data_IF_063838911057
#
_entry.id   IF_063838911057
#
_cell.length_a   1.000
_cell.length_b   1.000
_cell.length_c   1.000
_cell.angle_alpha   90.00
_cell.angle_beta   90.00
_cell.angle_gamma   90.00
#
_symmetry.space_group_name_H-M   'P 1'
#
loop_
_entity.id
_entity.type
_entity.pdbx_description
1 polymer ?
#
# COMPACT_ATOMS: atom_id res chain seq x y z
N UNK A 1 -22.95 -5.28 0.42
CA UNK A 1 -22.20 -5.79 -0.41
C UNK A 1 -21.18 -4.62 -1.44
N UNK A 2 -20.57 -3.45 -0.95
CA UNK A 2 -19.66 -2.32 -1.43
C UNK A 2 -19.13 -2.96 -2.59
N UNK A 3 -19.39 -3.16 -3.98
CA UNK A 3 -18.44 -3.50 -5.01
C UNK A 3 -17.26 -2.89 -5.16
N UNK A 4 -16.40 -2.66 -4.91
CA UNK A 4 -15.23 -2.18 -5.54
C UNK A 4 -15.26 -1.47 -6.68
N UNK A 5 -15.12 0.09 -6.15
CA UNK A 5 -15.33 0.88 -7.85
C UNK A 5 -14.13 0.95 -8.78
N UNK A 6 -13.72 1.62 -9.68
CA UNK A 6 -12.40 1.85 -10.20
C UNK A 6 -11.93 3.14 -9.39
N UNK A 7 -13.35 4.09 -8.97
CA UNK A 7 -13.05 5.16 -8.21
C UNK A 7 -12.56 5.24 -7.10
N UNK A 8 -12.93 3.78 -6.27
CA UNK A 8 -12.81 4.03 -4.97
C UNK A 8 -11.77 3.45 -4.84
N UNK A 9 -11.26 2.37 -6.08
CA UNK A 9 -9.14 1.56 -5.91
C UNK A 9 -8.59 3.20 -6.37
N UNK A 10 -8.82 3.93 -7.07
CA UNK A 10 -7.79 4.99 -7.92
C UNK A 10 -7.75 5.92 -6.16
N UNK A 11 -8.86 5.93 -5.84
CA UNK A 11 -8.65 6.55 -4.41
C UNK A 11 -8.01 6.11 -2.81
N UNK A 12 -7.89 4.76 -2.85
CA UNK A 12 -6.86 3.95 -2.14
C UNK A 12 -5.85 4.33 -2.98
N UNK A 13 -5.35 3.70 -4.43
CA UNK A 13 -3.71 3.69 -4.29
C UNK A 13 -2.88 5.29 -4.44
N UNK A 14 -4.10 6.26 -4.96
CA UNK A 14 -3.39 7.75 -4.24
C UNK A 14 -3.21 8.22 -2.48
N UNK A 15 -4.28 7.43 -1.88
CA UNK A 15 -4.03 7.63 -0.80
C UNK A 15 -2.60 6.52 -0.04
N UNK A 16 -2.45 5.64 -0.83
CA UNK A 16 -1.27 4.61 -0.28
C UNK A 16 -0.02 5.38 -0.86
N UNK A 17 0.32 5.94 -2.07
CA UNK A 17 0.96 6.89 -2.23
C UNK A 17 1.34 7.83 -1.48
N UNK A 18 0.33 8.49 -1.05
CA UNK A 18 0.52 9.54 -0.11
C UNK A 18 1.14 9.21 1.56
N UNK A 19 0.72 7.85 2.03
CA UNK A 19 1.13 7.87 3.18
C UNK A 19 2.70 6.87 2.68
N UNK A 20 3.20 6.46 1.66
CA UNK A 20 4.49 6.15 1.50
C UNK A 20 5.18 7.48 1.54
N UNK A 21 4.99 8.40 0.46
CA UNK A 21 5.84 9.74 0.93
C UNK A 21 5.85 10.49 2.29
N UNK A 22 4.42 10.43 3.23
CA UNK A 22 4.80 11.11 4.31
C UNK A 22 5.51 10.41 5.57
N UNK A 23 5.56 8.97 5.37
CA UNK A 23 6.10 7.86 6.11
C UNK A 23 7.58 8.14 5.81
N UNK A 24 7.96 8.11 4.10
CA UNK A 24 9.33 8.40 4.07
C UNK A 24 10.26 9.68 4.42
N UNK A 25 9.11 10.97 4.40
CA UNK A 25 9.91 12.36 5.04
C UNK A 25 9.90 12.07 6.32
N UNK A 26 8.69 11.24 6.84
CA UNK A 26 9.05 11.54 8.31
C UNK A 26 9.91 11.05 8.87
N UNK A 27 10.53 9.54 7.93
CA UNK A 27 11.99 9.06 8.48
C UNK A 27 13.03 9.90 8.27
N UNK A 28 13.27 10.56 7.05
CA UNK A 28 13.94 11.58 7.02
C UNK A 28 14.09 12.83 8.16
N UNK A 29 12.87 13.24 8.30
CA UNK A 29 12.85 14.24 9.31
C UNK A 29 13.41 13.90 10.72
N UNK A 30 12.83 12.64 11.24
CA UNK A 30 12.82 12.04 12.21
C UNK A 30 13.64 11.06 12.54
N UNK A 31 15.02 10.50 12.10
CA UNK A 31 15.45 9.54 11.57
C UNK A 31 15.76 8.47 13.07
N UNK A 32 16.26 9.15 14.36
CA UNK A 32 16.17 8.59 15.76
C UNK A 32 15.09 8.78 16.50
N UNK A 33 13.85 8.83 15.84
CA UNK A 33 12.57 9.06 16.79
C UNK A 33 11.26 8.58 15.86
N UNK A 34 11.57 6.85 16.32
CA UNK A 34 10.63 5.90 16.19
C UNK A 34 9.08 6.31 16.45
N UNK A 35 8.82 6.42 17.52
CA UNK A 35 7.83 6.97 17.84
C UNK A 35 6.86 8.05 17.20
N UNK A 36 7.86 9.24 16.42
CA UNK A 36 7.25 10.11 15.66
C UNK A 36 6.61 9.23 13.97
N UNK A 37 7.33 8.30 13.36
CA UNK A 37 7.12 7.76 12.11
C UNK A 37 6.24 6.38 12.42
N UNK A 38 6.20 5.84 13.68
CA UNK A 38 5.40 4.83 13.81
C UNK A 38 3.89 4.68 13.46
N UNK A 39 3.17 5.94 13.95
CA UNK A 39 2.10 6.10 13.99
C UNK A 39 1.75 5.89 11.96
N UNK A 40 2.52 6.70 11.45
CA UNK A 40 2.64 6.52 9.54
C UNK A 40 2.79 5.74 9.31
N UNK A 41 3.90 4.73 9.62
CA UNK A 41 3.79 3.17 9.77
C UNK A 41 2.91 2.28 9.60
N UNK A 42 1.94 2.44 10.71
CA UNK A 42 1.12 1.53 10.92
C UNK A 42 -0.04 2.28 9.68
N UNK A 43 -0.71 3.64 9.69
CA UNK A 43 -1.76 4.37 8.86
C UNK A 43 -1.21 3.18 7.55
N UNK A 44 0.24 3.04 6.92
CA UNK A 44 0.36 2.59 5.82
C UNK A 44 0.54 1.48 5.43
N UNK A 45 0.72 0.05 6.62
CA UNK A 45 0.37 -1.01 6.87
C UNK A 45 -1.25 -1.03 6.52
N UNK A 46 -2.26 -0.10 7.47
CA UNK A 46 -3.89 -0.63 7.31
C UNK A 46 -3.94 -0.29 5.61
N UNK A 47 -3.21 0.61 5.31
CA UNK A 47 -3.78 1.07 3.61
C UNK A 47 -3.41 -0.33 2.71
N UNK A 48 -2.27 -0.96 3.05
CA UNK A 48 -1.89 -1.79 2.64
C UNK A 48 -2.75 -2.81 2.27
N UNK A 49 -3.35 -3.03 3.42
CA UNK A 49 -4.12 -4.30 4.12
C UNK A 49 -5.64 -4.05 3.26
N UNK A 50 -6.20 -2.60 3.64
CA UNK A 50 -7.37 -2.41 2.82
C UNK A 50 -7.75 -2.92 1.22
N UNK A 51 -6.18 -2.62 0.18
CA UNK A 51 -6.26 -2.53 -0.86
C UNK A 51 -6.16 -4.37 -1.34
N UNK A 52 -5.91 -5.62 0.00
CA UNK A 52 -6.46 -6.55 -0.15
C UNK A 52 -7.65 -7.06 -1.42
N UNK A 53 -8.88 -6.10 -0.71
CA UNK A 53 -10.05 -6.46 -1.45
C UNK A 53 -9.55 -6.40 -3.07
N UNK A 54 -8.53 -5.46 -3.82
CA UNK A 54 -8.45 -5.78 -5.11
C UNK A 54 -8.38 -7.21 -5.67
N UNK A 55 -7.72 -7.97 -4.36
CA UNK A 55 -7.46 -10.15 -4.64
C UNK A 55 -8.60 -10.19 -5.67
N UNK A 56 -9.84 -10.30 -4.60
CA UNK A 56 -11.07 -10.25 -4.63
C UNK A 56 -11.98 -9.88 -6.16
N UNK A 57 -11.16 -8.79 -6.96
CA UNK A 57 -11.45 -8.34 -8.24
C UNK A 57 -11.00 -8.32 -9.35
N UNK A 58 -10.85 -8.98 -10.22
CA UNK A 58 -10.40 -9.14 -11.31
C UNK A 58 -10.28 -8.43 -12.54
N UNK A 59 -11.18 -7.94 -12.45
CA UNK A 59 -11.65 -6.47 -13.46
C UNK A 59 -11.13 -5.17 -13.08
N UNK A 60 -10.10 -4.82 -12.11
CA UNK A 60 -10.03 -3.78 -11.54
C UNK A 60 -8.59 -3.60 -11.56
N UNK A 61 -7.80 -4.79 -11.79
CA UNK A 61 -6.04 -4.48 -12.31
C UNK A 61 -5.99 -4.19 -13.31
N UNK A 62 -6.64 -3.58 -14.13
CA UNK A 62 -6.05 -2.88 -15.16
C UNK A 62 -5.63 -1.44 -14.50
N UNK A 63 -6.83 -0.86 -13.69
CA UNK A 63 -6.61 0.82 -12.43
C UNK A 63 -5.30 -0.04 -11.93
N UNK A 64 -5.06 -1.23 -11.07
CA UNK A 64 -3.81 -1.41 -10.09
C UNK A 64 -2.43 -0.89 -11.25
N UNK A 65 -2.85 -0.92 -12.70
CA UNK A 65 -1.50 -1.44 -13.56
C UNK A 65 -1.70 0.33 -13.99
N UNK A 66 -2.53 0.91 -14.38
CA UNK A 66 -2.58 2.64 -14.58
C UNK A 66 -2.04 3.47 -13.86
N UNK A 67 -2.63 3.43 -12.81
CA UNK A 67 -2.05 4.28 -11.58
C UNK A 67 -0.48 3.50 -10.97
N UNK A 68 0.20 3.22 -11.49
CA UNK A 68 1.43 2.86 -10.90
C UNK A 68 1.68 1.49 -9.67
N UNK A 69 0.45 1.29 -9.66
CA UNK A 69 0.24 0.53 -8.28
C UNK A 69 1.24 -0.97 -7.97
N UNK A 70 1.43 -1.25 -8.71
CA UNK A 70 2.82 -2.08 -8.65
C UNK A 70 4.00 -1.72 -8.40
N UNK A 71 4.30 -0.32 -8.96
CA UNK A 71 5.65 0.24 -8.77
C UNK A 71 5.91 0.89 -7.69
N UNK A 72 4.61 0.82 -6.90
CA UNK A 72 4.55 1.65 -5.35
C UNK A 72 4.73 -0.07 -4.54
N UNK A 73 3.65 -0.75 -4.72
CA UNK A 73 4.26 -2.11 -3.95
C UNK A 73 5.79 -2.80 -3.90
N UNK A 74 6.07 -2.91 -5.43
CA UNK A 74 7.84 -2.95 -5.44
C UNK A 74 8.31 -1.78 -4.55
N UNK A 75 8.10 -0.39 -4.26
CA UNK A 75 9.01 0.08 -3.33
C UNK A 75 9.10 -0.32 -1.96
N UNK A 76 7.80 -0.50 -1.51
CA UNK A 76 7.90 -0.71 -0.41
C UNK A 76 7.93 -2.91 0.06
N UNK A 77 8.34 -3.34 -0.93
CA UNK A 77 9.56 -4.93 -0.54
C UNK A 77 10.11 -4.35 -0.04
N UNK A 78 10.99 -3.29 -0.29
CA UNK A 78 12.75 -2.75 0.15
C UNK A 78 12.17 -1.76 1.64
N UNK A 79 11.35 -1.99 1.94
CA UNK A 79 11.02 -1.00 3.25
C UNK A 79 11.82 -1.76 4.30
N UNK A 80 12.33 -0.54 5.15
CA UNK A 80 12.81 -1.36 6.53
C UNK A 80 12.04 -2.04 7.40
N UNK A 81 10.79 -1.67 7.45
CA UNK A 81 9.73 -2.35 8.23
C UNK A 81 9.57 -3.38 7.55
N UNK A 82 9.43 -4.65 8.39
CA UNK A 82 9.15 -5.93 7.69
C UNK A 82 8.02 -6.86 7.74
N UNK A 83 6.86 -5.81 8.51
CA UNK A 83 5.35 -5.98 8.41
C UNK A 83 5.17 -5.44 7.09
N UNK A 84 6.02 -4.42 6.84
CA UNK A 84 4.74 -3.12 5.48
C UNK A 84 5.30 -4.20 4.27
N UNK A 85 6.83 -5.10 4.25
CA UNK A 85 6.99 -6.10 3.54
C UNK A 85 6.24 -7.24 2.80
N UNK A 86 5.74 -7.99 4.68
CA UNK A 86 4.90 -9.28 4.70
C UNK A 86 3.63 -8.47 4.28
N UNK A 87 2.59 -7.52 4.29
CA UNK A 87 1.89 -7.44 4.08
C UNK A 87 2.20 -7.23 2.40
N UNK A 88 2.45 -6.39 1.71
CA UNK A 88 3.00 -6.00 0.34
C UNK A 88 3.12 -8.12 -0.38
N UNK A 89 3.45 -8.56 0.27
CA UNK A 89 4.14 -9.71 -0.14
C UNK A 89 2.76 -10.86 -0.06
N UNK A 90 1.95 -10.32 1.07
CA UNK A 90 0.92 -11.52 0.91
C UNK A 90 0.27 -10.61 -0.09
N UNK A 91 -0.21 -9.19 -0.64
CA UNK A 91 -1.29 -8.85 -1.41
C UNK A 91 -0.53 -9.22 -2.91
N UNK A 92 0.83 -9.27 -3.21
CA UNK A 92 0.74 -9.67 -4.28
C UNK A 92 0.84 -11.42 -4.23
N UNK A 93 0.73 -11.65 -3.63
CA UNK A 93 0.73 -13.38 -3.41
C UNK A 93 -1.28 -13.56 -3.82
N UNK A 94 -2.12 -12.86 -3.17
CA UNK A 94 -3.35 -13.15 -3.48
C UNK A 94 -3.49 -12.40 -4.72
N UNK A 95 -3.04 -11.37 -5.41
CA UNK A 95 -3.24 -10.86 -6.94
C UNK A 95 -2.86 -11.93 -7.82
N UNK A 96 -1.54 -12.56 -7.66
CA UNK A 96 -1.41 -13.75 -8.54
C UNK A 96 -2.02 -15.20 -8.04
N UNK A 97 -2.66 -15.50 -7.09
CA UNK A 97 -3.13 -16.84 -6.52
C UNK A 97 -4.56 -16.97 -7.66
N UNK A 98 -4.44 -15.97 -8.39
CA UNK A 98 -5.79 -16.70 -10.06
C UNK A 98 -5.95 -18.01 -10.46
#
# INVERSE_FOLDING_TARGET
TEELDETSLKRMLSQLEKRISKNQEMRIKYPDHPEKFMESEIELNDAVQELHIIATQSDLYHVLVNMNGITLLMSLLTHENTDISIAVISLIQELTDV
#
